data_IF_427315664186
#
_entry.id   IF_427315664186
#
_cell.length_a   1.000
_cell.length_b   1.000
_cell.length_c   1.000
_cell.angle_alpha   90.00
_cell.angle_beta   90.00
_cell.angle_gamma   90.00
#
_symmetry.space_group_name_H-M   'P 1'
#
loop_
_entity.id
_entity.type
_entity.pdbx_description
1 polymer ?
#
# COMPACT_ATOMS: atom_id res chain seq x y z
N UNK A 1 -21.08 9.95 -25.59
CA UNK A 1 -20.09 9.88 -26.80
C UNK A 1 -19.25 8.41 -26.86
N UNK A 2 -19.42 7.65 -28.32
CA UNK A 2 -18.97 6.38 -28.35
C UNK A 2 -17.98 5.60 -28.11
N UNK A 3 -18.00 4.64 -27.53
CA UNK A 3 -16.79 3.93 -26.80
C UNK A 3 -15.63 3.83 -27.51
N UNK A 4 -15.82 3.80 -29.00
CA UNK A 4 -14.96 3.98 -30.36
C UNK A 4 -14.13 5.27 -30.33
N UNK A 5 -14.77 6.84 -29.59
CA UNK A 5 -13.92 7.83 -29.12
C UNK A 5 -13.02 7.77 -28.03
N UNK A 6 -13.39 7.17 -27.14
CA UNK A 6 -12.88 7.18 -25.31
C UNK A 6 -11.82 6.64 -25.71
N UNK A 7 -12.04 5.09 -26.51
CA UNK A 7 -10.97 4.53 -26.86
C UNK A 7 -9.32 4.73 -27.78
N UNK A 8 -10.05 5.98 -28.49
CA UNK A 8 -9.10 6.67 -29.05
C UNK A 8 -8.59 7.48 -28.52
N UNK A 9 -9.20 8.38 -28.00
CA UNK A 9 -8.61 9.77 -26.85
C UNK A 9 -7.51 8.72 -25.48
N UNK A 10 -7.56 7.24 -25.29
CA UNK A 10 -6.82 6.75 -24.53
C UNK A 10 -5.67 6.60 -24.90
N UNK A 11 -6.07 5.43 -26.31
CA UNK A 11 -4.70 5.10 -26.87
C UNK A 11 -3.85 6.54 -27.34
N UNK A 12 -4.07 7.86 -27.55
CA UNK A 12 -3.78 9.02 -28.04
C UNK A 12 -2.69 9.51 -27.09
N UNK A 13 -3.39 9.61 -25.55
CA UNK A 13 -3.05 9.61 -24.77
C UNK A 13 -2.08 8.87 -23.95
N UNK A 14 -1.93 7.58 -24.17
CA UNK A 14 -0.89 6.80 -23.77
C UNK A 14 0.38 7.12 -24.36
N UNK A 15 0.20 7.01 -25.98
CA UNK A 15 1.20 7.41 -27.30
C UNK A 15 1.95 8.97 -26.36
N UNK A 16 0.88 9.68 -26.50
CA UNK A 16 1.84 10.96 -26.09
C UNK A 16 2.49 10.85 -24.76
N UNK A 17 1.99 10.07 -23.75
CA UNK A 17 2.81 9.57 -22.43
C UNK A 17 4.30 9.34 -22.71
N UNK A 18 3.75 7.96 -23.40
CA UNK A 18 4.91 7.15 -23.71
C UNK A 18 6.56 7.89 -25.13
N UNK A 19 5.83 8.94 -25.34
CA UNK A 19 6.46 9.75 -26.45
C UNK A 19 7.18 10.99 -25.15
N UNK A 20 6.79 11.63 -24.66
CA UNK A 20 7.16 12.33 -22.98
C UNK A 20 8.11 11.80 -22.74
N UNK A 21 8.10 10.21 -22.24
CA UNK A 21 8.52 9.87 -21.15
C UNK A 21 9.91 9.16 -22.48
N UNK A 22 10.12 8.98 -23.47
CA UNK A 22 11.11 8.69 -24.16
C UNK A 22 11.95 10.06 -24.32
N UNK A 23 11.10 10.76 -24.49
CA UNK A 23 11.59 12.45 -24.91
C UNK A 23 12.94 12.78 -23.62
N UNK A 24 12.09 13.02 -22.37
CA UNK A 24 12.92 12.76 -21.19
C UNK A 24 13.88 12.29 -21.19
N UNK A 25 14.05 10.66 -21.20
CA UNK A 25 15.17 9.90 -21.37
C UNK A 25 16.09 9.90 -22.69
N UNK A 26 15.96 10.43 -23.64
CA UNK A 26 16.67 11.27 -24.31
C UNK A 26 17.44 12.17 -24.14
N UNK A 27 16.73 13.61 -23.61
CA UNK A 27 16.93 14.72 -22.98
C UNK A 27 18.38 14.21 -21.80
N UNK A 28 17.85 13.55 -20.80
CA UNK A 28 19.06 13.13 -20.10
C UNK A 28 20.17 12.55 -20.65
N UNK A 29 19.91 11.33 -21.37
CA UNK A 29 21.23 10.93 -22.22
C UNK A 29 22.11 11.89 -22.61
N UNK A 30 21.79 12.86 -23.49
CA UNK A 30 22.12 13.88 -24.24
C UNK A 30 22.85 14.49 -23.16
N UNK A 31 21.94 15.29 -22.21
CA UNK A 31 22.83 15.81 -20.97
C UNK A 31 24.10 15.23 -20.53
N UNK A 32 23.97 13.96 -19.62
CA UNK A 32 24.49 12.97 -19.20
C UNK A 32 26.30 13.08 -20.35
N UNK A 33 25.62 12.81 -21.45
CA UNK A 33 26.75 12.78 -22.46
C UNK A 33 27.71 14.45 -22.66
N UNK A 34 26.91 15.35 -22.81
CA UNK A 34 27.61 16.64 -22.72
C UNK A 34 28.66 17.17 -21.42
N UNK A 35 27.91 16.57 -20.54
CA UNK A 35 28.57 16.32 -19.02
C UNK A 35 29.79 15.82 -18.58
N UNK A 36 29.67 14.83 -19.61
CA UNK A 36 30.89 13.90 -19.62
C UNK A 36 31.71 14.67 -20.70
N UNK A 37 32.00 14.85 -21.46
CA UNK A 37 32.82 16.09 -22.60
C UNK A 37 33.09 17.11 -22.28
N UNK A 38 32.43 17.65 -21.51
CA UNK A 38 33.03 18.59 -20.36
C UNK A 38 34.19 18.66 -19.46
N UNK A 39 33.72 17.46 -18.97
CA UNK A 39 34.54 16.51 -17.80
C UNK A 39 35.84 16.09 -18.31
N UNK A 40 35.93 15.58 -19.46
CA UNK A 40 37.30 15.31 -20.27
C UNK A 40 38.14 16.34 -20.42
N UNK A 41 37.41 17.29 -21.11
CA UNK A 41 38.01 18.55 -21.60
C UNK A 41 38.29 19.63 -20.47
N UNK A 42 37.66 19.41 -19.53
CA UNK A 42 38.25 20.29 -17.66
C UNK A 42 39.08 19.42 -17.70
N UNK A 43 39.66 18.10 -17.51
CA UNK A 43 40.24 17.17 -16.97
C UNK A 43 42.11 17.76 -18.02
N UNK A 44 41.39 17.44 -19.31
CA UNK A 44 42.80 17.94 -20.43
C UNK A 44 42.98 19.22 -20.10
N UNK A 45 42.26 19.90 -19.68
CA UNK A 45 42.75 21.70 -19.17
C UNK A 45 43.53 21.15 -18.72
N UNK A 46 43.14 21.16 -17.33
CA UNK A 46 44.13 20.74 -16.08
C UNK A 46 45.34 20.06 -16.19
N UNK A 47 45.61 18.96 -17.51
CA UNK A 47 46.74 18.87 -17.74
C UNK A 47 47.75 19.38 -18.35
N UNK A 48 47.25 20.01 -19.21
CA UNK A 48 47.80 21.24 -19.78
C UNK A 48 48.20 22.42 -19.27
N UNK A 49 47.54 22.65 -18.24
CA UNK A 49 47.74 23.67 -17.20
C UNK A 49 49.29 23.63 -16.38
N UNK A 50 49.03 21.76 -16.15
CA UNK A 50 50.35 21.51 -15.12
C UNK A 50 51.60 21.31 -16.18
N UNK A 51 51.97 20.71 -16.84
CA UNK A 51 52.36 20.58 -18.34
C UNK A 51 53.41 21.99 -18.46
N UNK A 52 52.46 23.46 -18.53
CA UNK A 52 53.28 24.59 -18.86
C UNK A 52 53.48 25.06 -17.43
N UNK A 53 53.11 24.78 -16.42
CA UNK A 53 53.70 25.18 -14.81
C UNK A 53 54.93 24.66 -14.80
N UNK A 54 55.34 23.66 -15.13
CA UNK A 54 56.80 22.60 -14.76
C UNK A 54 57.51 22.98 -15.95
N UNK A 55 57.43 23.94 -17.04
CA UNK A 55 58.36 24.66 -17.68
C UNK A 55 58.27 25.80 -17.36
N UNK A 56 57.70 26.65 -16.63
CA UNK A 56 58.14 28.28 -16.53
C UNK A 56 58.91 28.57 -14.43
N UNK A 57 59.27 27.79 -14.13
CA UNK A 57 60.00 27.82 -13.18
C UNK A 57 61.77 28.33 -13.26
N UNK A 58 61.42 29.63 -13.99
CA UNK A 58 62.59 30.46 -13.74
C UNK A 58 62.52 32.13 -14.25
N UNK A 59 61.66 32.54 -13.36
CA UNK A 59 61.97 33.85 -12.97
C UNK A 59 60.54 34.48 -11.74
N UNK A 60 61.47 35.01 -11.02
CA UNK A 60 61.02 35.56 -9.65
C UNK A 60 60.00 36.77 -9.95
N UNK A 61 58.93 36.78 -8.86
CA UNK A 61 57.97 38.03 -7.45
C UNK A 61 56.91 38.33 -8.07
N UNK A 62 56.77 38.64 -10.16
CA UNK A 62 55.61 39.67 -10.39
C UNK A 62 54.57 38.74 -10.78
N UNK A 63 54.96 37.96 -11.07
CA UNK A 63 53.99 37.14 -12.00
C UNK A 63 52.78 36.51 -11.01
N UNK A 64 53.76 35.59 -9.48
CA UNK A 64 52.99 35.54 -8.69
C UNK A 64 51.85 36.07 -8.00
N UNK A 65 52.26 37.28 -7.92
CA UNK A 65 50.57 38.09 -7.55
C UNK A 65 49.71 38.56 -8.43
N UNK A 66 50.06 38.51 -9.99
CA UNK A 66 49.22 38.36 -10.75
C UNK A 66 48.29 36.84 -10.56
N UNK A 67 49.00 35.94 -11.09
CA UNK A 67 48.33 34.61 -10.67
C UNK A 67 47.34 34.81 -9.72
N UNK A 68 47.80 35.05 -8.56
CA UNK A 68 46.91 34.84 -7.06
C UNK A 68 45.34 35.70 -7.39
N UNK A 69 45.95 36.59 -7.99
CA UNK A 69 44.76 37.94 -8.40
C UNK A 69 43.83 37.23 -9.09
N UNK A 70 44.03 36.35 -10.44
CA UNK A 70 43.50 36.26 -11.07
C UNK A 70 42.73 34.67 -10.59
N UNK A 71 43.74 33.52 -9.73
CA UNK A 71 42.61 33.14 -9.01
C UNK A 71 41.76 33.27 -8.32
N UNK A 72 41.90 34.39 -7.42
CA UNK A 72 40.53 34.95 -6.39
C UNK A 72 39.36 35.53 -7.82
N UNK A 73 39.63 36.35 -8.24
CA UNK A 73 38.71 36.57 -9.22
C UNK A 73 37.85 35.30 -9.52
N UNK A 74 38.75 34.20 -10.01
CA UNK A 74 37.91 32.75 -10.99
C UNK A 74 37.31 32.65 -9.33
N UNK A 75 37.86 32.62 -8.66
CA UNK A 75 36.90 31.62 -7.57
C UNK A 75 35.71 32.73 -7.20
N UNK A 76 36.05 33.77 -6.95
CA UNK A 76 34.56 34.69 -6.94
C UNK A 76 33.54 34.19 -8.34
N UNK A 77 33.48 34.43 -9.00
CA UNK A 77 33.42 34.27 -10.10
C UNK A 77 31.90 32.46 -10.17
N UNK A 78 33.23 31.63 -9.70
CA UNK A 78 32.33 30.40 -9.61
C UNK A 78 31.57 30.59 -8.22
N UNK A 79 32.18 30.92 -7.36
CA UNK A 79 31.14 31.14 -6.10
C UNK A 79 29.43 31.43 -6.54
N UNK A 80 29.85 32.93 -7.05
CA UNK A 80 28.67 33.64 -7.77
C UNK A 80 27.86 32.46 -8.57
N UNK A 81 28.43 31.71 -9.63
CA UNK A 81 27.59 31.04 -10.39
C UNK A 81 26.95 29.92 -9.86
N UNK A 82 27.71 29.64 -8.62
CA UNK A 82 27.29 28.03 -8.18
C UNK A 82 25.93 28.82 -7.08
N UNK A 83 25.84 29.89 -6.69
CA UNK A 83 24.70 30.34 -5.87
C UNK A 83 23.72 30.49 -6.82
N UNK A 84 23.60 31.22 -7.87
CA UNK A 84 22.81 31.30 -9.07
C UNK A 84 22.22 29.86 -9.41
N UNK A 85 22.82 28.72 -9.73
CA UNK A 85 22.65 27.54 -10.02
C UNK A 85 21.72 26.97 -8.89
N UNK A 86 22.39 26.89 -7.33
CA UNK A 86 21.48 26.39 -6.47
C UNK A 86 19.98 27.19 -6.02
N UNK A 87 20.07 28.56 -6.74
CA UNK A 87 18.79 29.14 -6.67
C UNK A 87 18.02 28.95 -7.76
N UNK A 88 18.17 28.37 -8.92
CA UNK A 88 17.26 28.22 -10.23
C UNK A 88 16.76 26.21 -9.58
N UNK A 89 17.52 25.86 -8.87
CA UNK A 89 17.47 24.67 -8.52
C UNK A 89 16.46 24.21 -7.61
N UNK A 90 16.76 25.24 -6.63
CA UNK A 90 15.64 25.36 -5.92
C UNK A 90 14.21 26.24 -6.23
N UNK A 91 14.30 26.90 -7.35
CA UNK A 91 12.98 27.14 -7.96
C UNK A 91 12.11 26.17 -8.87
N UNK A 92 13.23 25.25 -9.35
CA UNK A 92 12.55 24.10 -10.12
C UNK A 92 11.95 23.17 -8.97
N UNK A 93 13.09 22.67 -7.90
CA UNK A 93 11.81 21.94 -7.13
C UNK A 93 11.25 22.69 -6.19
N UNK A 94 10.67 23.57 -5.66
CA UNK A 94 9.55 24.08 -5.72
C UNK A 94 8.43 24.28 -6.71
N UNK A 95 8.75 24.77 -7.82
CA UNK A 95 7.59 24.09 -8.54
C UNK A 95 6.93 23.09 -9.52
N UNK A 96 7.99 21.74 -9.41
CA UNK A 96 7.53 20.30 -9.25
C UNK A 96 6.72 19.90 -7.85
N UNK A 97 7.10 20.62 -6.70
CA UNK A 97 6.20 19.91 -5.47
C UNK A 97 4.95 20.42 -5.65
N UNK A 98 4.52 21.47 -6.23
CA UNK A 98 3.60 22.59 -6.67
C UNK A 98 2.52 21.52 -8.16
N UNK A 99 3.46 21.26 -8.93
CA UNK A 99 2.80 20.23 -9.95
C UNK A 99 2.52 19.15 -9.27
N UNK A 100 3.06 18.17 -8.58
CA UNK A 100 2.77 17.23 -8.08
C UNK A 100 1.60 16.99 -7.00
N UNK A 101 1.59 18.29 -6.47
CA UNK A 101 0.12 18.58 -5.26
C UNK A 101 -1.00 18.75 -6.36
N UNK A 102 -0.44 19.34 -6.96
CA UNK A 102 -2.05 19.80 -8.05
C UNK A 102 -2.31 18.87 -8.90
N UNK A 103 -1.33 17.34 -9.32
CA UNK A 103 -1.75 15.86 -9.50
C UNK A 103 -2.41 15.48 -8.98
N UNK A 104 -2.01 15.23 -7.38
CA UNK A 104 -2.45 14.44 -6.57
C UNK A 104 -3.44 14.61 -5.90
N UNK A 105 -4.27 15.93 -5.84
CA UNK A 105 -5.52 16.60 -5.50
C UNK A 105 -6.10 16.27 -6.77
N UNK A 106 -6.11 16.47 -8.08
CA UNK A 106 -6.71 15.55 -8.98
C UNK A 106 -6.94 13.83 -9.13
N UNK A 107 -6.00 13.52 -8.51
CA UNK A 107 -6.60 12.27 -9.08
C UNK A 107 -7.37 11.20 -7.30
N UNK A 108 -7.31 12.15 -6.16
CA UNK A 108 -7.96 12.44 -4.86
C UNK A 108 -9.55 12.78 -5.43
N UNK A 109 -9.95 13.92 -6.28
CA UNK A 109 -11.05 14.19 -6.83
C UNK A 109 -11.62 13.06 -7.72
N UNK A 110 -10.80 12.12 -8.88
CA UNK A 110 -11.35 11.05 -9.43
C UNK A 110 -12.11 10.12 -8.44
N UNK A 111 -10.80 10.13 -8.11
CA UNK A 111 -11.55 8.56 -7.31
C UNK A 111 -12.51 8.75 -6.04
N UNK A 112 -12.81 9.86 -5.60
CA UNK A 112 -14.00 10.25 -4.92
C UNK A 112 -15.06 10.24 -6.16
N UNK A 113 -14.94 10.60 -6.84
CA UNK A 113 -15.81 10.91 -7.91
C UNK A 113 -16.60 9.05 -8.30
N UNK A 114 -15.25 8.26 -8.35
CA UNK A 114 -15.79 6.97 -8.83
C UNK A 114 -16.06 5.90 -7.75
N UNK A 115 -15.92 6.86 -6.56
CA UNK A 115 -16.79 6.03 -5.73
C UNK A 115 -18.10 6.12 -5.30
N UNK A 116 -18.20 7.56 -5.29
CA UNK A 116 -19.78 7.82 -5.59
C UNK A 116 -20.27 7.05 -6.65
N UNK A 117 -19.61 7.36 -7.85
CA UNK A 117 -20.59 6.44 -9.36
C UNK A 117 -20.93 4.87 -8.83
N UNK A 118 -19.58 4.63 -8.08
CA UNK A 118 -20.14 2.82 -7.97
C UNK A 118 -21.09 3.14 -6.71
N UNK A 119 -21.34 3.77 -5.68
CA UNK A 119 -22.45 3.81 -4.98
C UNK A 119 -23.89 3.85 -5.39
N UNK A 120 -24.09 4.70 -6.42
CA UNK A 120 -25.01 4.89 -7.24
C UNK A 120 -25.37 4.03 -7.62
N UNK A 121 -24.89 3.17 -8.30
CA UNK A 121 -24.77 1.89 -9.21
C UNK A 121 -25.28 0.79 -7.91
N UNK A 122 -24.32 0.52 -7.11
CA UNK A 122 -24.93 -0.30 -5.99
C UNK A 122 -26.60 -0.12 -5.63
N UNK A 123 -26.52 0.96 -4.95
CA UNK A 123 -28.32 1.64 -4.98
C UNK A 123 -29.22 1.48 -5.83
N UNK A 124 -28.63 1.77 -7.07
CA UNK A 124 -29.73 1.25 -8.22
C UNK A 124 -30.08 -0.17 -8.24
N UNK A 125 -28.73 -1.23 -8.37
CA UNK A 125 -28.77 -2.60 -8.15
C UNK A 125 -29.84 -2.86 -6.79
N UNK A 126 -29.60 -2.59 -6.00
CA UNK A 126 -30.48 -2.70 -5.03
C UNK A 126 -31.67 -2.11 -5.12
N UNK A 127 -32.31 -1.41 -5.66
CA UNK A 127 -33.49 -1.01 -6.15
C UNK A 127 -34.02 -2.03 -6.81
N UNK A 128 -33.79 -1.91 -7.92
CA UNK A 128 -34.61 -3.27 -8.95
C UNK A 128 -34.25 -4.56 -8.30
N UNK A 129 -32.98 -5.24 -7.24
CA UNK A 129 -33.82 -6.11 -6.48
C UNK A 129 -34.42 -6.24 -5.89
N UNK A 130 -35.02 -5.03 -5.27
CA UNK A 130 -36.06 -4.77 -4.13
C UNK A 130 -37.53 -4.69 -4.91
N UNK A 131 -37.22 -4.26 -6.15
CA UNK A 131 -38.56 -4.20 -7.27
C UNK A 131 -38.78 -5.29 -7.27
N UNK A 132 -37.96 -6.37 -7.83
CA UNK A 132 -38.20 -7.84 -8.24
C UNK A 132 -38.25 -8.42 -7.30
N UNK A 133 -37.91 -8.31 -6.10
CA UNK A 133 -39.02 -9.08 -4.72
C UNK A 133 -40.49 -8.48 -4.44
N UNK A 134 -40.30 -7.55 -4.43
CA UNK A 134 -42.05 -6.70 -4.63
C UNK A 134 -42.98 -7.62 -6.12
N UNK A 135 -42.08 -7.48 -6.56
CA UNK A 135 -43.44 -8.26 -8.09
C UNK A 135 -43.17 -9.66 -7.55
N UNK A 136 -41.99 -10.30 -7.17
CA UNK A 136 -42.39 -11.57 -6.79
C UNK A 136 -43.25 -11.98 -5.38
N UNK A 137 -42.96 -11.34 -4.88
CA UNK A 137 -43.95 -10.97 -3.11
C UNK A 137 -45.93 -11.08 -4.09
N UNK A 138 -45.63 -9.85 -5.25
CA UNK A 138 -46.86 -9.91 -5.41
C UNK A 138 -47.90 -11.05 -6.64
N UNK A 139 -46.21 -11.53 -7.28
CA UNK A 139 -47.39 -12.59 -8.07
C UNK A 139 -47.05 -14.17 -7.19
N UNK A 140 -46.54 -14.03 -5.98
CA UNK A 140 -47.12 -15.21 -4.82
C UNK A 140 -47.88 -15.09 -4.50
N UNK A 141 -48.31 -13.31 -3.84
CA UNK A 141 -49.80 -13.40 -3.44
C UNK A 141 -50.90 -13.63 -4.25
N UNK A 142 -50.87 -13.50 -5.55
CA UNK A 142 -52.01 -13.50 -6.51
C UNK A 142 -52.24 -14.96 -6.54
N UNK A 143 -51.17 -16.18 -6.60
CA UNK A 143 -50.58 -17.26 -6.62
C UNK A 143 -51.35 -18.03 -5.30
N UNK A 144 -50.94 -17.56 -4.64
CA UNK A 144 -51.53 -17.63 -3.45
C UNK A 144 -52.93 -17.78 -2.95
N UNK A 145 -53.93 -16.67 -3.50
CA UNK A 145 -54.86 -16.36 -3.51
C UNK A 145 -55.82 -17.15 -4.57
N UNK A 146 -55.04 -17.78 -5.85
CA UNK A 146 -55.59 -18.33 -6.93
C UNK A 146 -55.67 -19.83 -6.36
N UNK A 147 -54.53 -20.38 -5.18
CA UNK A 147 -53.95 -21.39 -4.27
C UNK A 147 -55.25 -21.92 -3.43
N UNK A 148 -55.54 -20.49 -2.81
CA UNK A 148 -57.13 -20.50 -1.48
C UNK A 148 -57.90 -20.37 -2.22
N UNK A 149 -58.12 -20.17 -3.97
CA UNK A 149 -59.45 -20.22 -4.56
C UNK A 149 -59.65 -21.69 -4.69
N UNK A 150 -58.69 -22.25 -5.25
CA UNK A 150 -58.41 -23.89 -5.28
C UNK A 150 -58.41 -24.78 -4.53
N UNK A 151 -58.08 -24.17 -2.99
CA UNK A 151 -57.71 -25.15 -2.05
C UNK A 151 -58.80 -24.79 -0.84
N UNK A 152 -59.75 -24.14 -1.47
CA UNK A 152 -61.23 -23.58 -0.90
C UNK A 152 -62.08 -25.14 -0.91
N UNK A 153 -61.40 -26.00 -2.45
CA UNK A 153 -62.36 -27.20 -3.00
C UNK A 153 -61.57 -28.65 -2.64
N UNK A 154 -60.33 -28.50 -1.52
CA UNK A 154 -59.74 -29.86 -1.02
C UNK A 154 -58.61 -29.38 0.59
N UNK A 155 -58.71 -29.70 1.45
CA UNK A 155 -57.82 -29.97 2.22
C UNK A 155 -56.82 -31.15 2.51
N UNK A 156 -55.55 -30.48 2.01
CA UNK A 156 -54.45 -31.36 2.96
C UNK A 156 -53.40 -30.40 2.61
N UNK A 157 -52.46 -30.08 4.05
CA UNK A 157 -51.30 -29.80 4.37
C UNK A 157 -49.84 -30.08 3.68
N UNK A 158 -49.16 -29.82 2.91
CA UNK A 158 -47.36 -29.96 2.79
C UNK A 158 -46.95 -28.91 3.13
N UNK A 159 -45.73 -28.94 3.76
CA UNK A 159 -45.06 -27.73 4.73
C UNK A 159 -43.88 -26.97 3.67
N UNK A 160 -44.51 -25.38 3.82
CA UNK A 160 -43.33 -24.71 2.76
C UNK A 160 -41.99 -24.48 3.80
N UNK A 161 -40.76 -24.43 2.90
CA UNK A 161 -39.49 -23.93 3.83
C UNK A 161 -39.73 -22.83 4.39
N UNK A 162 -39.67 -22.89 5.11
CA UNK A 162 -39.45 -21.05 6.06
C UNK A 162 -38.24 -20.95 5.86
N UNK A 163 -37.19 -20.28 5.65
CA UNK A 163 -36.21 -19.81 5.89
C UNK A 163 -36.28 -19.15 7.81
N UNK A 164 -36.02 -19.51 8.50
CA UNK A 164 -35.76 -19.37 9.85
C UNK A 164 -34.50 -18.10 10.29
N UNK A 165 -34.80 -17.52 10.53
CA UNK A 165 -34.28 -16.11 11.00
C UNK A 165 -33.14 -16.35 11.69
N UNK A 166 -32.76 -17.21 12.46
CA UNK A 166 -31.32 -18.27 12.54
C UNK A 166 -30.62 -18.40 11.43
N UNK A 167 -30.95 -18.92 10.39
CA UNK A 167 -30.36 -19.70 9.30
C UNK A 167 -29.80 -18.13 8.67
N UNK A 168 -30.36 -17.25 8.36
CA UNK A 168 -29.60 -16.09 8.10
C UNK A 168 -28.87 -15.22 8.34
N UNK A 169 -28.48 -15.81 10.10
CA UNK A 169 -27.68 -14.98 10.86
C UNK A 169 -26.84 -15.89 10.57
N UNK A 170 -26.85 -17.67 10.42
CA UNK A 170 -25.73 -17.97 10.05
C UNK A 170 -24.71 -17.70 8.86
N UNK A 171 -26.21 -17.53 7.94
CA UNK A 171 -25.16 -17.51 7.02
C UNK A 171 -24.23 -16.00 7.29
N UNK A 172 -24.97 -15.37 7.50
CA UNK A 172 -24.20 -13.90 8.01
C UNK A 172 -22.63 -13.75 8.36
N UNK A 173 -23.11 -14.60 9.32
CA UNK A 173 -21.68 -15.44 10.36
C UNK A 173 -21.06 -15.97 9.36
N UNK A 174 -21.26 -16.68 8.14
CA UNK A 174 -20.30 -17.53 8.23
C UNK A 174 -20.07 -16.79 6.70
N UNK A 175 -20.04 -15.97 5.84
CA UNK A 175 -19.50 -14.98 5.16
C UNK A 175 -18.69 -13.85 5.80
N UNK A 176 -19.06 -13.66 7.12
CA UNK A 176 -17.98 -12.88 7.74
C UNK A 176 -16.59 -13.51 7.70
N UNK A 177 -17.03 -14.77 8.33
CA UNK A 177 -15.98 -15.64 8.58
C UNK A 177 -14.77 -15.72 7.46
N UNK A 178 -15.29 -16.09 6.46
CA UNK A 178 -14.55 -16.19 4.79
C UNK A 178 -13.90 -14.61 4.56
N UNK A 179 -14.52 -13.64 5.04
CA UNK A 179 -14.11 -12.45 4.64
C UNK A 179 -12.18 -11.94 5.76
N UNK A 180 -12.90 -12.21 7.06
CA UNK A 180 -11.71 -12.60 8.20
C UNK A 180 -10.63 -13.54 8.04
N UNK A 181 -10.84 -14.91 6.92
CA UNK A 181 -9.77 -15.60 6.58
C UNK A 181 -8.93 -15.19 5.56
N UNK A 182 -9.75 -14.14 4.61
CA UNK A 182 -9.06 -13.49 3.45
C UNK A 182 -8.27 -12.46 3.81
N UNK A 183 -8.31 -11.48 5.04
CA UNK A 183 -7.78 -10.73 5.37
C UNK A 183 -6.16 -10.66 6.42
N UNK A 184 -6.43 -12.47 7.00
CA UNK A 184 -5.42 -12.86 7.77
C UNK A 184 -4.49 -13.53 6.50
N UNK A 185 -5.44 -13.94 5.27
CA UNK A 185 -3.76 -14.35 4.43
C UNK A 185 -3.52 -13.01 3.75
N UNK A 186 -3.90 -12.30 3.12
CA UNK A 186 -3.37 -11.30 2.53
C UNK A 186 -2.69 -10.33 3.86
N UNK A 187 -2.46 -9.94 4.93
CA UNK A 187 -1.81 -9.53 6.23
C UNK A 187 -0.74 -10.60 6.49
N UNK A 188 -0.83 -11.85 6.06
CA UNK A 188 0.51 -12.60 6.55
C UNK A 188 1.45 -12.75 5.30
N UNK A 189 0.53 -12.55 3.97
CA UNK A 189 1.61 -12.38 2.50
C UNK A 189 2.23 -10.97 2.55
N UNK A 190 1.53 -9.71 2.78
CA UNK A 190 2.10 -8.67 2.91
C UNK A 190 3.34 -9.03 4.25
N UNK A 191 3.49 -9.07 5.58
CA UNK A 191 4.06 -9.78 6.65
C UNK A 191 5.44 -9.96 5.63
N UNK A 192 5.05 -11.26 5.81
CA UNK A 192 6.40 -12.23 5.18
C UNK A 192 7.18 -11.57 3.88
N UNK A 193 6.67 -11.03 2.92
CA UNK A 193 7.39 -9.91 2.14
C UNK A 193 7.90 -8.86 2.48
N UNK A 194 7.46 -8.36 3.77
CA UNK A 194 8.71 -7.31 4.41
C UNK A 194 9.61 -8.07 5.34
N UNK A 195 9.18 -8.91 5.90
CA UNK A 195 10.38 -9.89 6.91
C UNK A 195 11.54 -10.46 5.56
N UNK A 196 10.83 -10.33 4.69
CA UNK A 196 12.02 -11.14 3.09
C UNK A 196 12.87 -9.47 2.91
N UNK A 197 11.91 -8.76 2.92
CA UNK A 197 12.90 -7.68 1.93
C UNK A 197 13.57 -7.31 3.50
N UNK A 198 13.13 -7.32 4.37
CA UNK A 198 14.02 -6.84 6.09
C UNK A 198 15.17 -8.09 6.08
N UNK A 199 15.02 -9.40 5.32
CA UNK A 199 16.01 -10.01 6.34
C UNK A 199 17.20 -10.38 5.09
N UNK A 200 16.98 -10.11 3.72
CA UNK A 200 17.79 -10.46 2.49
C UNK A 200 18.83 -8.95 2.05
N UNK A 201 18.32 -7.82 2.84
CA UNK A 201 19.03 -6.86 2.12
C UNK A 201 20.03 -6.72 3.24
N UNK A 202 20.36 -7.18 3.48
CA UNK A 202 21.78 -7.49 4.61
C UNK A 202 23.03 -8.07 3.52
N UNK A 203 22.57 -9.22 3.28
CA UNK A 203 22.86 -10.53 2.44
C UNK A 203 23.25 -10.06 1.05
N UNK A 204 22.25 -9.30 0.50
CA UNK A 204 22.47 -8.51 -0.99
C UNK A 204 23.37 -7.74 -0.62
N UNK A 205 23.13 -6.80 -0.03
CA UNK A 205 24.20 -5.68 0.06
C UNK A 205 25.80 -5.97 0.43
N UNK A 206 26.27 -6.82 1.43
CA UNK A 206 27.70 -7.97 0.84
C UNK A 206 28.02 -8.24 -0.10
N UNK A 207 26.85 -9.42 -0.63
CA UNK A 207 27.08 -9.69 -2.00
C UNK A 207 27.68 -8.77 -2.86
N UNK A 208 26.53 -7.47 -3.43
CA UNK A 208 26.86 -6.67 -3.94
C UNK A 208 28.27 -5.56 -3.45
N UNK A 209 28.52 -5.47 -2.70
CA UNK A 209 30.17 -5.12 -1.99
C UNK A 209 31.16 -5.98 -2.56
N UNK A 210 30.93 -7.14 -2.82
CA UNK A 210 31.82 -8.45 -2.43
C UNK A 210 32.43 -8.31 -4.47
N UNK A 211 31.17 -8.27 -5.10
CA UNK A 211 31.49 -8.16 -6.34
C UNK A 211 31.75 -6.75 -6.99
N UNK A 212 31.50 -6.03 -6.25
CA UNK A 212 31.65 -4.29 -6.90
C UNK A 212 33.78 -4.16 -6.67
N UNK A 213 33.99 -4.66 -5.16
CA UNK A 213 35.13 -4.89 -4.84
C UNK A 213 35.80 -5.57 -6.40
N UNK A 214 35.79 -6.47 -6.64
CA UNK A 214 35.98 -7.78 -7.57
C UNK A 214 36.26 -6.85 -8.98
N UNK A 215 34.86 -5.67 -9.17
CA UNK A 215 34.91 -4.99 -10.37
C UNK A 215 34.20 -5.49 -11.80
N UNK A 216 33.09 -6.56 -11.50
CA UNK A 216 32.06 -7.16 -11.50
C UNK A 216 30.69 -6.12 -12.42
N UNK A 217 30.81 -5.49 -10.97
CA UNK A 217 29.42 -4.65 -11.07
C UNK A 217 29.54 -3.36 -10.81
N UNK A 218 28.88 -2.18 -10.92
CA UNK A 218 29.12 -0.67 -10.61
C UNK A 218 30.49 0.01 -10.26
N UNK A 219 30.97 -0.17 -11.28
CA UNK A 219 32.45 0.14 -11.86
C UNK A 219 33.12 1.29 -11.38
N UNK A 220 31.93 2.23 -11.31
CA UNK A 220 32.06 4.05 -11.97
C UNK A 220 31.44 4.21 -10.75
N UNK A 221 30.71 3.47 -9.39
CA UNK A 221 30.12 3.79 -8.05
C UNK A 221 31.04 4.12 -7.22
N UNK A 222 30.94 5.36 -6.63
CA UNK A 222 31.52 4.99 -4.79
C UNK A 222 30.97 4.30 -3.79
N UNK A 223 31.74 3.46 -2.68
CA UNK A 223 30.73 3.00 -1.90
C UNK A 223 29.70 3.32 -1.16
N UNK A 224 30.02 4.79 -1.29
CA UNK A 224 29.00 5.59 -0.82
C UNK A 224 27.53 5.61 -1.75
N UNK A 225 27.52 5.64 -2.73
CA UNK A 225 26.70 5.77 -3.61
C UNK A 225 25.85 4.33 -3.66
N UNK A 226 26.82 2.77 -3.10
CA UNK A 226 26.37 1.65 -3.21
C UNK A 226 25.60 1.82 -1.82
N UNK A 227 26.02 2.18 -0.54
CA UNK A 227 25.68 2.44 0.36
C UNK A 227 24.04 3.28 0.31
N UNK A 228 24.28 4.53 -0.58
CA UNK A 228 22.68 5.27 -0.53
C UNK A 228 21.94 4.37 -1.22
N UNK A 229 22.03 3.48 -2.29
CA UNK A 229 21.46 2.93 -2.85
C UNK A 229 20.80 1.88 -2.45
N UNK A 230 21.24 1.39 -1.40
CA UNK A 230 20.67 0.46 -0.62
C UNK A 230 20.19 0.92 0.52
N UNK A 231 20.41 2.05 1.25
CA UNK A 231 19.34 2.83 2.28
C UNK A 231 17.89 3.25 1.10
N UNK A 232 18.18 3.48 0.09
CA UNK A 232 16.54 3.86 -0.79
C UNK A 232 15.94 2.44 -1.02
N UNK A 233 16.19 1.66 -1.04
CA UNK A 233 15.68 0.05 -0.90
C UNK A 233 15.19 -0.45 0.25
N UNK A 234 16.12 0.20 1.63
CA UNK A 234 15.18 0.01 2.65
C UNK A 234 13.69 0.47 2.79
N UNK A 235 14.43 2.24 2.15
CA UNK A 235 13.26 3.21 2.44
C UNK A 235 11.78 2.55 1.09
N UNK A 236 11.81 2.28 0.25
CA UNK A 236 11.08 1.57 -0.96
C UNK A 236 9.73 1.24 -1.00
N UNK A 237 9.85 0.43 -0.29
CA UNK A 237 7.64 -0.27 -0.17
C UNK A 237 7.86 -0.88 1.56
N UNK A 238 6.89 -0.17 2.09
CA UNK A 238 5.81 -0.65 2.73
C UNK A 238 5.32 0.07 3.95
N UNK A 239 4.17 0.78 3.70
CA UNK A 239 4.21 1.74 5.55
C UNK A 239 3.28 0.07 6.26
N UNK A 240 4.13 -0.56 6.58
CA UNK A 240 3.80 -1.52 7.40
C UNK A 240 3.24 -0.84 8.98
N UNK A 241 4.13 0.12 9.25
CA UNK A 241 2.63 0.75 10.01
C UNK A 241 1.45 1.26 10.29
N UNK A 242 1.62 1.80 8.68
CA UNK A 242 -0.44 2.39 8.58
C UNK A 242 -1.16 0.99 8.32
N UNK A 243 -0.49 0.15 7.54
CA UNK A 243 -1.09 -1.25 7.90
C UNK A 243 -1.63 -1.73 9.56
N UNK A 244 -0.60 -1.74 10.64
CA UNK A 244 -1.16 -2.11 11.64
C UNK A 244 -1.93 -1.30 12.21
N UNK A 245 -2.17 0.35 12.18
CA UNK A 245 -3.19 0.85 12.73
C UNK A 245 -4.61 0.57 11.80
N UNK A 246 -4.52 0.20 10.45
CA UNK A 246 -5.76 0.23 9.88
C UNK A 246 -6.12 -1.27 10.31
N UNK A 247 -5.16 -2.27 10.26
CA UNK A 247 -6.06 -3.85 10.96
C UNK A 247 -6.06 -3.94 12.81
N UNK A 248 -5.33 -3.33 13.32
CA UNK A 248 -6.26 -2.38 14.73
C UNK A 248 -7.49 -2.25 15.19
N UNK A 249 -7.56 -1.23 14.11
CA UNK A 249 -9.04 -0.53 14.43
C UNK A 249 -10.23 -1.77 13.78
N UNK A 250 -9.58 -2.27 12.55
CA UNK A 250 -10.55 -3.23 11.84
C UNK A 250 -11.01 -4.57 12.71
N UNK A 251 -9.84 -5.10 13.63
CA UNK A 251 -10.02 -5.94 14.53
C UNK A 251 -11.32 -5.64 15.37
N UNK A 252 -11.76 -4.24 16.21
CA UNK A 252 -12.20 -4.26 16.95
C UNK A 252 -13.32 -4.03 16.10
N UNK A 253 -13.57 -3.48 15.17
CA UNK A 253 -15.17 -3.53 14.69
C UNK A 253 -15.55 -5.14 14.61
N UNK A 254 -14.77 -6.03 13.89
CA UNK A 254 -14.64 -7.40 13.72
C UNK A 254 -15.49 -8.07 15.13
N UNK A 255 -14.52 -7.24 16.58
CA UNK A 255 -14.90 -7.87 17.50
C UNK A 255 -16.57 -7.35 17.97
N UNK A 256 -16.96 -5.97 17.54
CA UNK A 256 -18.18 -5.61 17.83
C UNK A 256 -19.26 -6.25 17.20
N UNK A 257 -18.80 -6.47 15.75
CA UNK A 257 -19.89 -7.62 15.11
C UNK A 257 -20.04 -8.54 15.34
N UNK A 258 -19.41 -9.66 15.85
CA UNK A 258 -19.16 -10.46 16.38
C UNK A 258 -20.18 -10.43 17.57
N UNK A 259 -20.34 -9.66 18.83
CA UNK A 259 -21.28 -9.38 19.71
C UNK A 259 -22.51 -9.15 19.10
N UNK A 260 -22.99 -8.53 18.03
CA UNK A 260 -23.98 -8.00 17.64
C UNK A 260 -24.71 -9.82 16.95
N UNK A 261 -23.83 -9.84 16.32
CA UNK A 261 -24.43 -11.79 15.99
C UNK A 261 -24.96 -12.69 17.47
N UNK A 262 -24.02 -12.56 18.49
CA UNK A 262 -24.56 -13.30 19.46
C UNK A 262 -25.88 -12.89 20.42
N UNK A 263 -26.04 -11.39 20.28
CA UNK A 263 -27.03 -10.45 20.45
C UNK A 263 -28.53 -10.48 19.56
N UNK A 264 -27.99 -11.20 18.84
CA UNK A 264 -29.42 -11.24 17.52
C UNK A 264 -29.17 -12.82 17.53
N UNK A 265 -28.76 -13.80 18.47
CA UNK A 265 -29.22 -14.75 18.58
C UNK A 265 -30.15 -14.89 20.11
N UNK A 266 -30.40 -13.94 20.71
CA UNK A 266 -31.47 -14.10 21.61
C UNK A 266 -30.54 -13.98 23.01
N UNK A 267 -29.26 -13.96 23.36
CA UNK A 267 -28.72 -13.32 24.65
C UNK A 267 -28.70 -12.26 25.17
N UNK A 268 -28.66 -11.61 25.72
CA UNK A 268 -27.79 -10.23 26.81
C UNK A 268 -26.72 -10.38 26.66
N UNK A 269 -26.23 -9.33 26.65
CA UNK A 269 -24.92 -9.00 26.81
C UNK A 269 -24.55 -7.93 27.44
N UNK A 270 -24.15 -8.21 28.41
CA UNK A 270 -23.10 -7.11 29.38
C UNK A 270 -21.64 -6.35 29.07
N UNK A 271 -22.06 -5.36 29.20
CA UNK A 271 -21.18 -4.15 28.63
C UNK A 271 -19.58 -4.67 29.05
N UNK A 272 -18.86 -5.45 30.56
CA UNK A 272 -18.20 -5.63 30.73
C UNK A 272 -17.81 -7.45 30.40
N UNK A 273 -18.24 -7.90 29.27
CA UNK A 273 -18.39 -9.26 29.53
C UNK A 273 -17.48 -9.71 27.84
N UNK A 274 -16.52 -10.52 28.49
CA UNK A 274 -15.67 -11.26 27.22
C UNK A 274 -16.86 -11.90 26.03
N UNK A 275 -16.51 -11.59 24.99
CA UNK A 275 -16.83 -12.49 23.64
C UNK A 275 -17.16 -13.70 24.34
N UNK A 276 -16.16 -14.20 24.57
CA UNK A 276 -15.99 -15.82 24.98
C UNK A 276 -16.88 -16.55 25.99
N UNK A 277 -17.16 -15.15 27.50
CA UNK A 277 -18.00 -15.74 27.82
C UNK A 277 -19.32 -15.97 27.60
N UNK A 278 -19.42 -14.90 26.66
CA UNK A 278 -21.04 -14.94 26.35
C UNK A 278 -21.53 -16.25 25.66
N UNK A 279 -20.31 -16.35 24.71
CA UNK A 279 -20.55 -17.75 23.94
C UNK A 279 -20.85 -18.94 24.75
N UNK A 280 -19.98 -19.19 25.93
CA UNK A 280 -20.02 -20.59 26.56
C UNK A 280 -21.87 -19.81 27.63
N UNK A 281 -22.18 -19.28 27.66
CA UNK A 281 -23.12 -18.77 28.34
C UNK A 281 -24.66 -18.96 27.05
N UNK A 282 -24.19 -18.91 25.98
CA UNK A 282 -25.18 -19.16 24.98
C UNK A 282 -25.41 -20.74 24.79
N UNK A 283 -24.10 -21.26 24.47
CA UNK A 283 -24.26 -22.80 24.48
C UNK A 283 -24.94 -23.19 25.49
N UNK A 284 -24.68 -22.91 27.16
CA UNK A 284 -25.26 -23.46 28.21
C UNK A 284 -26.99 -23.24 27.79
N UNK A 285 -27.36 -21.94 28.17
CA UNK A 285 -28.74 -21.87 27.92
C UNK A 285 -29.57 -22.49 26.93
N UNK A 286 -29.01 -22.80 25.30
CA UNK A 286 -29.58 -23.66 24.61
C UNK A 286 -29.31 -25.15 24.88
N UNK A 287 -28.35 -25.55 24.94
CA UNK A 287 -27.91 -27.04 25.93
C UNK A 287 -29.32 -27.21 26.86
N UNK A 288 -29.75 -26.35 27.71
CA UNK A 288 -30.63 -26.28 29.11
C UNK A 288 -31.99 -26.51 28.22
N UNK A 289 -32.58 -26.35 27.15
CA UNK A 289 -33.73 -26.32 26.49
C UNK A 289 -33.97 -27.68 26.02
N UNK A 290 -32.70 -28.69 26.09
CA UNK A 290 -33.00 -30.19 25.63
C UNK A 290 -33.72 -30.57 24.22
N UNK A 291 -34.71 -30.90 24.19
CA UNK A 291 -35.87 -31.53 23.73
C UNK A 291 -36.09 -29.67 22.08
N UNK A 292 -36.04 -28.59 23.07
CA UNK A 292 -36.22 -27.28 22.14
C UNK A 292 -34.80 -26.73 21.57
N UNK A 293 -33.85 -27.34 21.90
CA UNK A 293 -32.53 -27.06 22.06
C UNK A 293 -32.37 -26.59 20.33
N UNK A 294 -32.28 -25.12 19.53
CA UNK A 294 -31.94 -24.85 18.38
C UNK A 294 -30.53 -25.19 17.79
N UNK A 295 -30.50 -26.06 16.91
CA UNK A 295 -29.16 -26.63 16.50
C UNK A 295 -28.32 -25.73 15.70
N UNK A 296 -29.27 -25.09 14.79
CA UNK A 296 -28.89 -23.62 14.32
C UNK A 296 -28.10 -23.12 15.01
N UNK A 297 -28.26 -22.66 16.44
CA UNK A 297 -27.78 -21.72 17.06
C UNK A 297 -26.39 -22.02 17.80
N UNK A 298 -26.28 -23.54 17.65
CA UNK A 298 -25.07 -23.83 18.70
C UNK A 298 -23.90 -23.88 17.45
N UNK A 299 -24.02 -24.37 16.10
CA UNK A 299 -23.69 -24.01 14.80
C UNK A 299 -23.12 -22.67 14.62
N UNK A 300 -23.85 -21.87 14.53
CA UNK A 300 -23.37 -20.37 14.31
C UNK A 300 -22.41 -19.81 15.46
N UNK A 301 -22.79 -20.52 17.05
CA UNK A 301 -22.24 -19.78 17.92
C UNK A 301 -20.66 -20.96 17.95
N UNK A 302 -20.44 -21.82 17.68
CA UNK A 302 -19.23 -22.47 17.12
C UNK A 302 -18.40 -21.54 16.04
N UNK A 303 -19.11 -21.49 14.64
CA UNK A 303 -18.81 -20.11 14.02
C UNK A 303 -17.88 -19.39 14.30
N UNK A 304 -18.99 -18.64 15.27
CA UNK A 304 -18.50 -17.09 15.79
C UNK A 304 -17.42 -17.28 17.24
N UNK A 305 -16.78 -18.39 17.71
CA UNK A 305 -15.95 -18.86 18.44
C UNK A 305 -14.75 -19.30 17.30
N UNK A 306 -14.93 -19.96 16.57
CA UNK A 306 -13.67 -20.14 15.40
C UNK A 306 -13.26 -18.91 14.59
N UNK A 307 -14.08 -18.15 14.70
CA UNK A 307 -14.10 -16.69 14.14
C UNK A 307 -13.01 -15.76 15.01
N UNK A 308 -13.44 -15.49 16.47
CA UNK A 308 -12.83 -15.05 17.26
C UNK A 308 -11.44 -15.66 17.19
N UNK A 309 -11.20 -17.06 17.92
CA UNK A 309 -9.73 -17.40 17.71
C UNK A 309 -9.26 -17.00 16.11
N UNK A 310 -9.27 -16.59 15.46
CA UNK A 310 -8.85 -16.41 14.23
C UNK A 310 -8.63 -14.70 14.50
N UNK A 311 -9.22 -14.16 14.56
CA UNK A 311 -9.11 -12.77 14.91
C UNK A 311 -8.26 -12.84 16.15
N UNK A 312 -8.08 -13.31 17.33
CA UNK A 312 -6.94 -13.59 18.08
C UNK A 312 -5.47 -13.83 17.46
N UNK A 313 -5.62 -14.49 16.95
CA UNK A 313 -4.56 -15.18 15.85
C UNK A 313 -3.73 -13.93 14.90
N UNK A 314 -4.73 -13.33 14.40
CA UNK A 314 -4.59 -11.89 13.60
C UNK A 314 -3.52 -10.90 14.08
N UNK A 315 -4.09 -10.47 15.58
CA UNK A 315 -3.29 -9.60 16.62
C UNK A 315 -1.95 -10.39 17.00
N UNK A 316 -1.86 -11.38 16.61
CA UNK A 316 -0.48 -12.07 16.88
C UNK A 316 0.25 -11.81 15.39
N UNK A 317 0.10 -12.17 14.33
CA UNK A 317 0.53 -11.60 12.99
C UNK A 317 1.39 -10.35 13.34
N UNK A 318 0.07 -9.42 13.66
CA UNK A 318 0.37 -7.67 13.81
C UNK A 318 1.56 -7.46 15.08
N UNK A 319 1.34 -8.33 15.92
CA UNK A 319 2.85 -7.88 16.90
C UNK A 319 4.02 -8.19 15.94
N UNK A 320 3.77 -9.62 15.31
CA UNK A 320 5.12 -9.71 14.30
C UNK A 320 5.67 -9.00 13.27
N UNK A 321 4.41 -8.37 13.01
CA UNK A 321 4.44 -6.99 12.15
C UNK A 321 5.00 -5.98 12.40
N UNK A 322 4.33 -5.92 13.17
CA UNK A 322 5.61 -4.64 14.18
C UNK A 322 7.00 -4.87 14.64
N UNK A 323 7.31 -6.13 14.89
CA UNK A 323 8.97 -6.42 15.30
C UNK A 323 9.48 -6.34 13.55
N UNK A 324 9.15 -7.01 12.86
CA UNK A 324 9.71 -6.88 11.69
C UNK A 324 9.69 -5.00 11.02
N UNK A 325 8.71 -4.19 11.09
CA UNK A 325 8.49 -2.87 11.10
C UNK A 325 10.05 -2.05 11.30
N UNK A 326 10.05 -2.56 13.29
CA UNK A 326 11.08 -1.91 14.17
C UNK A 326 12.47 -2.73 13.78
N UNK A 327 12.85 -3.84 12.95
CA UNK A 327 13.94 -4.18 12.24
C UNK A 327 14.06 -3.44 11.18
N UNK A 328 13.43 -3.14 10.34
CA UNK A 328 13.73 -2.51 9.15
C UNK A 328 13.44 -0.71 9.70
N UNK A 329 13.17 -0.11 10.46
CA UNK A 329 13.37 1.08 10.74
C UNK A 329 14.92 1.50 11.37
N UNK A 330 15.66 0.05 11.95
CA UNK A 330 16.89 -0.10 12.39
C UNK A 330 17.75 -0.47 11.60
N UNK A 331 17.34 -0.95 10.42
CA UNK A 331 17.88 -0.97 9.39
C UNK A 331 18.26 0.27 8.59
N UNK A 332 17.21 0.98 8.43
CA UNK A 332 17.38 2.33 7.93
C UNK A 332 18.02 3.49 8.81
N UNK A 333 18.29 3.49 10.54
CA UNK A 333 18.57 4.59 10.69
C UNK A 333 20.02 3.96 11.18
N UNK A 334 20.29 2.84 11.30
CA UNK A 334 21.58 2.34 11.98
C UNK A 334 21.68 1.14 11.29
N UNK A 335 22.09 0.64 9.60
CA UNK A 335 21.97 -0.13 9.17
C UNK A 335 23.40 -1.28 9.78
N UNK A 336 23.23 -2.50 9.85
CA UNK A 336 24.03 -3.74 10.93
C UNK A 336 25.19 -3.64 9.57
N UNK A 337 25.72 -3.55 8.74
CA UNK A 337 26.36 -3.44 7.64
C UNK A 337 26.97 -1.93 7.72
N UNK A 338 26.90 -0.56 8.18
CA UNK A 338 27.59 0.18 8.61
C UNK A 338 27.80 -0.01 9.82
N UNK A 339 29.20 -0.24 9.89
CA UNK A 339 29.83 -0.67 10.92
C UNK A 339 29.97 0.80 11.79
N UNK A 340 29.86 0.75 13.04
CA UNK A 340 30.30 1.58 14.43
C UNK A 340 31.58 2.10 14.26
N UNK A 341 32.04 2.67 12.80
CA UNK A 341 33.59 2.96 13.18
C UNK A 341 34.38 2.26 12.20
N UNK A 342 34.23 2.47 10.96
CA UNK A 342 35.20 2.44 9.56
C UNK A 342 35.20 3.66 9.00
N UNK A 343 35.82 4.78 9.79
CA UNK A 343 36.77 5.44 8.68
C UNK A 343 37.39 6.67 10.01
#
# INVERSE_FOLDING_TARGET
MSHWQLMGVLAVGVLVIVALAGGLALHHVRCRKRLSEERAQAIEQVAADKAAADKATADSGTVARMVAERLAAKRAALEKAALERAAQDRAAVEQAITEWAAAEQAEAERVQLRKAAAERREAEEVESRLRAVEEAIAEWVEAEQEGKRLAATSPNKSPQKNYTRTQAIHQQVRSNAETVAKEIQELEYIKNRIEAGVDFLPIEFRQTVDEWKEGKVFRHSSFEDLKLKFRFKAYSIEDGYELLYMYNQWIVQQRQKLRVFIRLLGTELEPPESIQAAIERAERNEQEKYLEMDVDVIFTLRDIRDTLDKLIGMETLLKELEVVCRKRSEQIIAPAWEAKGSL
#
